data_IF_826618074098
#
_entry.id   IF_826618074098
#
_cell.length_a   1.000
_cell.length_b   1.000
_cell.length_c   1.000
_cell.angle_alpha   90.00
_cell.angle_beta   90.00
_cell.angle_gamma   90.00
#
_symmetry.space_group_name_H-M   'P 1'
#
loop_
_entity.id
_entity.type
_entity.pdbx_description
1 polymer ?
#
# COMPACT_ATOMS: atom_id res chain seq x y z
N UNK A 1 -0.33 4.10 -15.65
CA UNK A 1 -1.57 5.09 -16.14
C UNK A 1 -2.57 5.68 -15.13
N UNK A 2 -2.51 7.30 -15.28
CA UNK A 2 -3.17 7.83 -14.40
C UNK A 2 -4.49 7.30 -14.42
N UNK A 3 -5.08 7.29 -13.16
CA UNK A 3 -6.69 7.13 -13.02
C UNK A 3 -7.31 8.51 -13.21
N UNK A 4 -8.72 8.19 -14.58
CA UNK A 4 -9.43 8.64 -14.22
C UNK A 4 -10.94 8.38 -13.72
N UNK A 5 -11.25 9.87 -13.15
CA UNK A 5 -12.74 9.88 -12.29
C UNK A 5 -13.52 10.97 -12.85
N UNK A 6 -14.19 10.81 -14.12
CA UNK A 6 -15.11 11.17 -14.52
C UNK A 6 -13.64 12.39 -15.37
N UNK A 7 -14.35 13.68 -15.05
CA UNK A 7 -13.56 14.91 -15.78
C UNK A 7 -12.38 14.71 -15.19
N UNK A 8 -11.54 14.37 -14.09
CA UNK A 8 -10.38 14.99 -13.75
C UNK A 8 -9.66 12.82 -13.47
N UNK A 9 -8.23 13.52 -13.14
CA UNK A 9 -7.72 12.54 -13.55
C UNK A 9 -6.75 12.50 -12.10
N UNK A 10 -6.24 11.34 -11.63
CA UNK A 10 -5.44 11.27 -10.36
C UNK A 10 -4.04 10.67 -10.75
N UNK A 11 -3.64 11.36 -10.54
CA UNK A 11 -2.01 11.19 -10.87
C UNK A 11 -1.09 9.87 -10.13
N UNK A 12 -0.17 8.73 -10.97
CA UNK A 12 0.14 7.52 -10.52
C UNK A 12 1.01 8.13 -8.77
N UNK A 13 1.53 9.25 -9.02
CA UNK A 13 2.12 9.47 -7.81
C UNK A 13 1.46 10.13 -7.18
N UNK A 14 -0.17 10.44 -7.36
CA UNK A 14 -0.73 10.74 -6.20
C UNK A 14 -1.56 9.53 -5.96
N UNK A 15 -1.61 8.65 -6.48
CA UNK A 15 -2.26 7.18 -5.82
C UNK A 15 -0.97 6.70 -4.82
N UNK A 16 0.19 6.95 -5.50
CA UNK A 16 1.07 6.30 -4.37
C UNK A 16 1.43 6.70 -2.88
N UNK A 17 1.19 8.30 -3.60
CA UNK A 17 1.28 8.67 -1.69
C UNK A 17 -0.02 8.90 -1.08
N UNK A 18 -1.54 8.38 -1.60
CA UNK A 18 -2.41 8.18 -0.61
C UNK A 18 -1.84 6.89 0.40
N UNK A 19 -1.33 5.64 -0.50
CA UNK A 19 -1.24 4.40 -0.18
C UNK A 19 -0.02 4.61 0.77
N UNK A 20 0.98 5.18 0.31
CA UNK A 20 2.23 5.65 1.31
C UNK A 20 1.19 6.02 2.93
N UNK A 21 0.92 7.36 2.67
CA UNK A 21 0.08 7.68 3.91
C UNK A 21 -0.33 6.70 4.64
N UNK A 22 -1.41 5.84 3.95
CA UNK A 22 -2.11 5.44 4.51
C UNK A 22 -1.33 4.09 5.59
N UNK A 23 0.10 3.51 4.85
CA UNK A 23 1.05 2.51 4.98
C UNK A 23 1.44 3.76 6.52
N UNK A 24 2.46 4.55 6.41
CA UNK A 24 2.19 5.20 7.18
C UNK A 24 1.63 5.37 8.60
N UNK A 25 0.49 5.55 8.36
CA UNK A 25 -0.42 5.78 9.55
C UNK A 25 -0.55 4.33 10.47
N UNK A 26 -0.12 3.43 9.92
CA UNK A 26 -0.24 1.96 10.67
C UNK A 26 1.23 1.64 11.32
N UNK A 27 1.31 1.88 12.90
CA UNK A 27 2.55 1.71 13.14
C UNK A 27 2.71 0.15 13.70
N UNK A 28 4.68 0.54 13.34
CA UNK A 28 5.11 -0.96 12.35
C UNK A 28 5.12 -1.35 11.24
N UNK A 29 4.70 -0.44 10.58
CA UNK A 29 4.55 -0.73 9.04
C UNK A 29 5.22 -0.16 7.80
N UNK A 30 6.00 -0.18 6.60
CA UNK A 30 6.50 0.78 5.90
C UNK A 30 6.40 0.31 4.92
N UNK A 31 6.01 1.10 3.44
CA UNK A 31 6.40 0.67 2.50
C UNK A 31 7.84 -0.08 1.93
N UNK A 32 7.78 -0.80 1.35
CA UNK A 32 9.39 -1.34 0.56
C UNK A 32 9.98 -0.82 0.12
N UNK A 33 11.27 -1.20 -0.05
CA UNK A 33 12.02 -0.10 -0.70
C UNK A 33 12.14 -0.08 -1.97
N UNK A 34 12.24 0.82 -3.17
CA UNK A 34 12.21 0.72 -4.52
C UNK A 34 13.48 -0.50 -4.59
N UNK A 35 12.96 -1.28 -5.71
CA UNK A 35 13.97 -2.28 -6.23
C UNK A 35 14.24 -3.24 -5.52
N UNK A 36 13.61 -3.30 -3.73
CA UNK A 36 13.95 -4.52 -3.28
C UNK A 36 12.74 -5.40 -3.37
N UNK A 37 11.65 -5.23 -3.38
CA UNK A 37 10.34 -5.84 -4.30
C UNK A 37 10.98 -6.70 -5.36
N UNK A 38 11.84 -6.28 -6.47
CA UNK A 38 12.01 -7.02 -7.67
C UNK A 38 13.23 -8.55 -7.22
N UNK A 39 13.34 -8.35 -6.18
CA UNK A 39 14.34 -9.64 -5.51
C UNK A 39 13.51 -10.16 -5.51
N UNK A 40 12.17 -9.91 -4.75
CA UNK A 40 11.41 -11.05 -3.50
C UNK A 40 10.51 -11.58 -4.99
N UNK A 41 9.31 -10.87 -5.27
CA UNK A 41 8.31 -10.86 -6.23
C UNK A 41 8.80 -10.73 -7.71
N UNK A 42 9.27 -11.02 -8.50
CA UNK A 42 9.84 -11.26 -9.89
C UNK A 42 8.30 -10.69 -10.83
N UNK A 43 8.89 -9.45 -11.57
CA UNK A 43 7.77 -8.89 -12.53
C UNK A 43 7.22 -7.78 -11.79
N UNK A 44 7.35 -7.57 -10.36
CA UNK A 44 7.13 -6.19 -9.58
C UNK A 44 7.95 -4.85 -10.02
N UNK A 45 7.09 -3.99 -10.18
CA UNK A 45 7.72 -2.86 -10.12
C UNK A 45 8.48 -2.00 -9.22
N UNK A 46 7.45 -2.19 -8.30
CA UNK A 46 7.44 -0.99 -6.82
C UNK A 46 6.61 -1.66 -5.95
N UNK A 47 6.79 -1.27 -4.60
CA UNK A 47 6.14 -1.56 -3.62
C UNK A 47 4.26 -1.24 -3.62
N UNK A 48 4.17 -1.00 -4.59
CA UNK A 48 2.51 -0.22 -4.58
C UNK A 48 2.04 -0.93 -6.26
N UNK A 49 1.58 -1.46 -6.58
CA UNK A 49 0.82 -1.73 -7.65
C UNK A 49 -0.59 -1.49 -7.59
N UNK A 50 -1.49 -1.42 -8.79
CA UNK A 50 -2.48 -1.24 -8.64
C UNK A 50 -3.75 -1.58 -9.86
N UNK A 51 -4.70 -1.90 -9.99
CA UNK A 51 -5.90 -1.83 -11.10
C UNK A 51 -6.73 -1.39 -10.78
N UNK A 52 -7.44 -0.74 -12.02
CA UNK A 52 -8.39 0.36 -11.61
C UNK A 52 -9.18 0.15 -12.45
N UNK A 53 -10.53 0.68 -12.82
CA UNK A 53 -11.65 0.38 -13.73
C UNK A 53 -12.49 1.57 -13.24
N UNK A 54 -13.25 1.62 -13.75
CA UNK A 54 -14.72 3.06 -14.09
C UNK A 54 -14.70 3.38 -12.13
N UNK A 55 -15.18 2.22 -11.83
CA UNK A 55 -16.04 2.24 -10.43
C UNK A 55 -15.06 1.53 -9.36
N UNK A 56 -14.31 0.71 -9.26
CA UNK A 56 -13.27 -0.08 -8.62
C UNK A 56 -11.85 0.21 -8.54
N UNK A 57 -11.13 0.01 -7.83
CA UNK A 57 -9.63 -0.46 -7.24
C UNK A 57 -8.68 -1.44 -6.80
N UNK A 58 -7.74 -2.07 -7.16
CA UNK A 58 -7.25 -3.04 -6.24
C UNK A 58 -6.24 -2.72 -5.96
N UNK A 59 -5.62 -3.06 -5.18
CA UNK A 59 -3.98 -2.83 -4.89
C UNK A 59 -3.19 -4.42 -4.38
N UNK A 60 -2.05 -4.30 -5.27
CA UNK A 60 -0.76 -5.03 -4.19
C UNK A 60 0.22 -3.90 -3.39
N UNK A 61 0.17 -4.25 -1.91
CA UNK A 61 1.08 -3.44 -1.47
C UNK A 61 2.02 -4.51 -0.99
N UNK A 62 3.17 -3.98 -1.08
CA UNK A 62 4.67 -4.73 0.07
C UNK A 62 5.36 -3.48 0.95
N UNK A 63 5.47 -4.41 2.04
CA UNK A 63 5.97 -3.75 3.16
C UNK A 63 6.79 -4.55 3.88
N UNK A 64 7.70 -3.08 4.79
CA UNK A 64 8.43 -4.11 5.41
C UNK A 64 7.72 -4.10 7.14
N UNK A 65 7.82 -4.70 7.78
CA UNK A 65 7.38 -4.99 9.10
C UNK A 65 8.82 -5.12 10.37
N UNK A 66 8.19 -4.42 11.18
CA UNK A 66 8.81 -4.03 12.38
C UNK A 66 8.69 -5.31 13.19
N UNK A 67 9.89 -5.36 13.45
CA UNK A 67 10.59 -6.77 14.25
C UNK A 67 9.57 -6.70 15.36
N UNK A 68 9.06 -8.48 16.30
CA UNK A 68 8.19 -8.08 17.19
C UNK A 68 6.59 -7.99 16.86
N UNK A 69 6.23 -7.57 15.87
CA UNK A 69 5.07 -7.57 15.29
C UNK A 69 4.18 -8.61 15.15
N UNK A 70 3.14 -8.76 15.27
CA UNK A 70 2.14 -10.28 14.84
C UNK A 70 1.87 -9.68 13.43
N UNK A 71 2.26 -9.99 12.45
CA UNK A 71 2.48 -10.40 11.25
C UNK A 71 1.17 -9.87 10.32
N UNK A 72 0.01 -11.58 10.83
CA UNK A 72 -1.31 -11.48 10.02
C UNK A 72 -1.98 -9.96 10.75
N UNK A 73 -2.08 -9.27 11.75
CA UNK A 73 -2.34 -8.60 12.11
C UNK A 73 -2.39 -7.37 11.70
N UNK A 74 -1.00 -6.95 11.25
CA UNK A 74 -0.83 -5.95 10.85
C UNK A 74 -0.63 -5.87 9.50
N UNK A 75 -0.86 -6.84 8.68
CA UNK A 75 -1.19 -6.83 7.35
C UNK A 75 -2.92 -6.59 7.21
N UNK A 76 -3.68 -7.14 8.35
CA UNK A 76 -5.47 -6.45 8.11
C UNK A 76 -5.47 -4.94 8.45
N UNK A 77 -4.24 -4.54 9.32
CA UNK A 77 -3.99 -3.69 9.64
C UNK A 77 -4.25 -2.19 8.24
N UNK A 78 -2.83 -2.99 7.89
CA UNK A 78 -2.46 -1.81 7.01
C UNK A 78 -3.42 -2.19 5.68
N UNK A 79 -4.03 -3.55 5.09
CA UNK A 79 -5.31 -3.41 4.15
C UNK A 79 -6.12 -2.67 4.79
N UNK A 80 -6.66 -2.82 5.67
CA UNK A 80 -8.52 -1.43 6.37
C UNK A 80 -7.73 -0.37 6.39
N UNK A 81 -6.19 0.44 6.39
CA UNK A 81 -5.91 1.40 6.42
C UNK A 81 -5.58 1.94 4.95
N UNK A 82 -5.27 1.10 4.41
CA UNK A 82 -4.95 1.87 2.39
C UNK A 82 -6.70 1.59 2.05
N UNK A 83 -7.45 0.76 2.08
CA UNK A 83 -8.94 0.46 2.06
C UNK A 83 -9.25 2.29 1.76
N UNK A 84 -9.58 2.48 3.45
CA UNK A 84 -10.43 3.30 3.99
C UNK A 84 -9.94 4.56 3.09
N UNK A 85 -8.48 5.02 3.13
CA UNK A 85 -8.13 6.01 2.94
C UNK A 85 -7.95 6.48 1.15
N UNK A 86 -8.02 5.13 0.39
CA UNK A 86 -8.38 5.57 -1.05
C UNK A 86 -9.89 5.48 -1.20
N UNK A 87 -10.73 4.74 -0.22
CA UNK A 87 -12.07 4.99 -0.74
C UNK A 87 -12.32 6.28 -0.36
N UNK A 88 -11.77 7.18 0.76
CA UNK A 88 -12.46 8.37 1.54
C UNK A 88 -11.73 9.54 0.17
N UNK A 89 -10.74 9.84 -0.02
CA UNK A 89 -9.89 10.08 -0.77
C UNK A 89 -10.43 10.39 -2.74
N UNK A 90 -10.96 8.90 -3.18
CA UNK A 90 -11.08 9.00 -4.74
C UNK A 90 -12.53 8.65 -4.69
N UNK A 91 -12.85 8.22 -3.77
CA UNK A 91 -14.24 7.66 -4.22
C UNK A 91 -15.10 6.30 -4.65
N UNK A 92 -13.48 6.08 -4.72
CA UNK A 92 -13.48 4.75 -5.72
C UNK A 92 -14.36 3.66 -4.68
N UNK A 93 -14.50 2.38 -5.02
CA UNK A 93 -14.58 1.02 -4.14
C UNK A 93 -13.27 0.68 -4.15
N UNK A 94 -12.53 0.19 -3.45
CA UNK A 94 -11.69 -0.97 -3.17
C UNK A 94 -12.22 -2.18 -3.06
N UNK A 95 -11.92 -2.91 -3.97
CA UNK A 95 -12.51 -4.26 -3.99
C UNK A 95 -11.39 -5.11 -3.91
N UNK A 96 -9.86 -4.78 -3.62
CA UNK A 96 -8.91 -5.63 -2.72
C UNK A 96 -7.86 -5.07 -2.55
N UNK A 97 -7.62 -5.75 -1.25
CA UNK A 97 -5.64 -4.98 -1.01
C UNK A 97 -5.05 -6.23 -0.67
N UNK A 98 -3.77 -6.51 -1.38
CA UNK A 98 -3.38 -7.49 -1.12
C UNK A 98 -1.76 -7.30 -0.50
N UNK A 99 -1.33 -7.30 0.99
CA UNK A 99 -0.57 -7.03 1.71
C UNK A 99 0.57 -8.49 1.33
N UNK A 100 1.87 -7.93 1.23
CA UNK A 100 2.82 -8.72 1.35
C UNK A 100 3.72 -8.05 2.46
N UNK A 101 4.11 -8.92 3.03
CA UNK A 101 5.46 -8.78 4.11
C UNK A 101 6.87 -9.41 3.21
N UNK A 102 7.24 -8.22 2.82
CA UNK A 102 8.60 -8.76 1.86
C UNK A 102 9.36 -8.76 3.25
N UNK A 103 9.49 -8.06 4.76
CA UNK A 103 10.57 -7.86 5.24
C UNK A 103 10.35 -8.02 6.62
N UNK A 104 11.07 -8.40 7.50
CA UNK A 104 10.82 -8.14 9.12
C UNK A 104 12.24 -7.57 9.84
N UNK A 105 12.17 -5.85 10.20
CA UNK A 105 13.46 -5.57 10.79
C UNK A 105 13.24 -4.28 11.79
N UNK A 106 14.30 -3.93 12.14
CA UNK A 106 14.16 -2.88 12.81
C UNK A 106 13.95 -1.58 12.40
N UNK A 107 12.78 -1.05 12.68
CA UNK A 107 12.20 0.43 11.93
C UNK A 107 13.03 1.42 12.89
N UNK A 108 13.87 2.16 12.38
CA UNK A 108 14.14 3.59 13.21
C UNK A 108 12.78 4.56 13.70
N UNK A 109 13.00 4.81 15.18
CA UNK A 109 12.04 5.62 15.65
C UNK A 109 10.85 5.02 15.63
N UNK A 110 10.22 3.89 15.28
CA UNK A 110 9.24 2.99 15.46
C UNK A 110 9.02 2.78 17.34
N UNK A 111 8.29 2.90 17.67
CA UNK A 111 7.60 3.05 19.31
C UNK A 111 7.40 1.45 18.97
N UNK A 112 7.92 0.98 20.43
CA UNK A 112 8.20 -0.51 21.19
C UNK A 112 6.50 -0.89 21.91
#
# INVERSE_FOLDING_TARGET
>A
MPLRLGRATVADEAIESIVRGAVASVSGARLDAPGRVARVLPGRRGPVEWQADRASIAFDVDISAAYGRVLPELAVAVRDAVAGHVAQMTGLEVRAVDVTVTEVARHEGVER
#
